data_IF_598872355602
#
_entry.id   IF_598872355602
#
_cell.length_a   1.000
_cell.length_b   1.000
_cell.length_c   1.000
_cell.angle_alpha   90.00
_cell.angle_beta   90.00
_cell.angle_gamma   90.00
#
_symmetry.space_group_name_H-M   'P 1'
#
loop_
_entity.id
_entity.type
_entity.pdbx_description
1 polymer ?
#
# COMPACT_ATOMS: atom_id res chain seq x y z
N UNK A 1 -17.10 -4.77 -64.87
CA UNK A 1 -16.56 -3.59 -64.06
C UNK A 1 -16.52 -3.77 -62.84
N UNK A 2 -15.27 -3.62 -62.27
CA UNK A 2 -14.44 -4.18 -61.02
C UNK A 2 -14.94 -2.56 -60.47
N UNK A 3 -15.57 -3.19 -59.28
CA UNK A 3 -15.96 -2.05 -58.23
C UNK A 3 -15.07 -2.38 -56.92
N UNK A 4 -13.75 -1.82 -56.74
CA UNK A 4 -13.14 -1.82 -55.53
C UNK A 4 -13.62 -1.09 -54.62
N UNK A 5 -14.88 -2.25 -53.44
CA UNK A 5 -15.04 -1.48 -52.65
C UNK A 5 -14.81 -2.30 -51.39
N UNK A 6 -13.35 -2.26 -50.38
CA UNK A 6 -13.24 -3.10 -49.23
C UNK A 6 -11.49 -3.19 -48.70
N UNK A 7 -10.76 -1.85 -49.62
CA UNK A 7 -9.53 -1.66 -49.28
C UNK A 7 -9.34 -1.46 -47.55
N UNK A 8 -9.40 -0.39 -47.07
CA UNK A 8 -9.30 0.25 -45.96
C UNK A 8 -9.87 -0.43 -44.79
N UNK A 9 -10.89 -1.49 -44.53
CA UNK A 9 -11.69 -2.27 -43.52
C UNK A 9 -11.06 -3.44 -43.38
N UNK A 10 -11.23 -3.74 -44.66
CA UNK A 10 -10.39 -5.29 -44.79
C UNK A 10 -8.96 -5.00 -44.33
N UNK A 11 -8.31 -4.10 -44.74
CA UNK A 11 -6.51 -4.09 -44.11
C UNK A 11 -6.69 -3.85 -42.51
N UNK A 12 -7.64 -2.84 -42.19
CA UNK A 12 -8.06 -2.52 -40.60
C UNK A 12 -8.10 -3.75 -39.79
N UNK A 13 -9.05 -4.92 -40.72
CA UNK A 13 -9.70 -6.34 -39.51
C UNK A 13 -8.56 -7.31 -40.39
N UNK A 14 -8.19 -7.37 -41.15
CA UNK A 14 -6.95 -8.67 -41.77
C UNK A 14 -6.01 -8.89 -40.98
N UNK A 15 -5.32 -6.94 -40.80
CA UNK A 15 -4.02 -7.26 -40.60
C UNK A 15 -3.26 -6.22 -39.46
N UNK A 16 -3.96 -5.09 -39.67
CA UNK A 16 -3.81 -4.26 -38.33
C UNK A 16 -4.53 -4.69 -36.63
N UNK A 17 -6.00 -5.18 -36.78
CA UNK A 17 -6.62 -5.55 -35.56
C UNK A 17 -5.81 -6.67 -35.21
N UNK A 18 -5.04 -7.76 -35.69
CA UNK A 18 -4.40 -8.96 -35.00
C UNK A 18 -3.12 -8.63 -34.22
N UNK A 19 -2.39 -7.52 -35.27
CA UNK A 19 -1.24 -6.59 -34.32
C UNK A 19 -1.77 -5.84 -33.03
N UNK A 20 -2.99 -5.22 -32.82
CA UNK A 20 -3.45 -4.37 -31.74
C UNK A 20 -3.44 -6.12 -30.66
N UNK A 21 -4.20 -6.60 -31.09
CA UNK A 21 -4.34 -7.73 -29.82
C UNK A 21 -2.80 -8.54 -29.23
N UNK A 22 -2.15 -8.52 -30.62
CA UNK A 22 -0.40 -8.90 -30.02
C UNK A 22 0.10 -7.62 -29.03
N UNK A 23 -0.05 -6.74 -29.21
CA UNK A 23 0.72 -5.40 -28.47
C UNK A 23 -0.20 -5.32 -27.59
N UNK A 24 -1.10 -5.18 -27.33
CA UNK A 24 -2.09 -5.31 -26.08
C UNK A 24 -1.77 -6.40 -25.03
N UNK A 25 -1.62 -7.19 -25.44
CA UNK A 25 -1.57 -8.73 -24.81
C UNK A 25 0.22 -8.37 -24.69
N UNK A 26 0.88 -8.32 -25.06
CA UNK A 26 2.19 -8.41 -24.70
C UNK A 26 2.46 -6.90 -23.40
N UNK A 27 1.06 -5.67 -23.27
CA UNK A 27 1.58 -4.98 -22.32
C UNK A 27 1.20 -5.50 -20.85
N UNK A 28 0.17 -6.12 -21.41
CA UNK A 28 -0.88 -7.14 -20.00
C UNK A 28 0.33 -8.06 -19.35
N UNK A 29 0.86 -8.88 -19.99
CA UNK A 29 1.82 -9.87 -19.47
C UNK A 29 2.89 -9.19 -19.06
N UNK A 30 3.58 -7.84 -19.46
CA UNK A 30 4.51 -7.07 -18.91
C UNK A 30 4.27 -6.47 -17.38
N UNK A 31 2.72 -6.27 -17.40
CA UNK A 31 1.90 -5.95 -16.03
C UNK A 31 1.60 -6.65 -14.97
N UNK A 32 1.36 -8.50 -15.55
CA UNK A 32 1.39 -9.00 -14.63
C UNK A 32 3.04 -9.66 -14.28
N UNK A 33 3.98 -9.23 -14.80
CA UNK A 33 5.53 -9.91 -14.48
C UNK A 33 5.76 -9.06 -13.70
N UNK A 34 5.21 -7.55 -13.89
CA UNK A 34 5.80 -6.94 -12.74
C UNK A 34 5.04 -7.34 -11.09
N UNK A 35 3.95 -6.99 -11.09
CA UNK A 35 3.29 -7.94 -10.20
C UNK A 35 3.64 -9.00 -9.72
N UNK A 36 3.99 -10.00 -10.09
CA UNK A 36 4.95 -11.34 -9.76
C UNK A 36 6.38 -11.00 -9.26
N UNK A 37 7.11 -10.38 -9.93
CA UNK A 37 8.21 -10.20 -9.58
C UNK A 37 8.76 -8.76 -8.25
N UNK A 38 7.36 -8.62 -7.99
CA UNK A 38 7.42 -7.42 -6.77
C UNK A 38 8.29 -6.14 -6.67
N UNK A 39 8.25 -5.77 -8.32
CA UNK A 39 9.13 -4.55 -8.90
C UNK A 39 8.46 -3.48 -8.34
N UNK A 40 9.03 -1.99 -8.30
CA UNK A 40 8.38 -0.75 -7.57
C UNK A 40 7.53 -0.51 -8.87
N UNK A 41 6.47 0.22 -8.58
CA UNK A 41 5.18 0.23 -9.91
C UNK A 41 4.43 -0.42 -10.31
N UNK A 42 5.15 -1.71 -9.81
CA UNK A 42 3.54 -2.98 -9.81
C UNK A 42 2.25 -2.58 -10.33
N UNK A 43 2.01 -2.02 -9.56
CA UNK A 43 0.57 -1.73 -9.58
C UNK A 43 0.08 -0.84 -10.51
N UNK A 44 0.75 0.55 -11.03
CA UNK A 44 0.86 1.08 -11.73
C UNK A 44 0.74 0.22 -13.39
N UNK A 45 1.76 -0.47 -13.44
CA UNK A 45 2.10 -1.22 -14.70
C UNK A 45 0.64 -2.42 -15.00
N UNK A 46 0.38 -3.36 -13.79
CA UNK A 46 -1.01 -3.64 -14.20
C UNK A 46 -2.20 -3.17 -14.42
N UNK A 47 -2.04 -1.85 -13.56
CA UNK A 47 -3.45 -0.84 -14.20
C UNK A 47 -3.71 -0.60 -15.76
N UNK A 48 -2.36 -0.15 -16.01
CA UNK A 48 -1.68 0.21 -17.22
C UNK A 48 -2.43 -1.04 -18.35
N UNK A 49 -1.96 -2.52 -18.02
CA UNK A 49 -1.88 -3.27 -18.88
C UNK A 49 -3.12 -3.94 -19.09
N UNK A 50 -4.17 -4.10 -17.86
CA UNK A 50 -5.86 -4.30 -17.47
C UNK A 50 -6.39 -3.16 -18.10
N UNK A 51 -6.23 -2.02 -18.05
CA UNK A 51 -7.13 -0.83 -18.80
C UNK A 51 -6.88 -1.17 -20.19
N UNK A 52 -6.06 -1.31 -21.03
CA UNK A 52 -5.09 -1.60 -22.28
C UNK A 52 -5.99 -2.91 -23.19
N UNK A 53 -6.22 -3.66 -21.87
CA UNK A 53 -6.98 -5.17 -22.35
C UNK A 53 -8.74 -5.21 -22.53
N UNK A 54 -9.04 -4.02 -21.48
CA UNK A 54 -10.29 -3.11 -21.22
C UNK A 54 -10.77 -3.07 -22.32
N UNK A 55 -9.83 -2.10 -22.67
CA UNK A 55 -10.03 -0.99 -24.20
C UNK A 55 -10.25 -2.06 -25.97
N UNK A 56 -9.23 -3.07 -25.79
CA UNK A 56 -9.05 -3.64 -26.88
C UNK A 56 -10.66 -4.63 -26.85
N UNK A 57 -10.91 -5.27 -25.40
CA UNK A 57 -12.35 -6.03 -25.46
C UNK A 57 -13.49 -5.52 -25.86
N UNK A 58 -13.81 -3.89 -25.21
CA UNK A 58 -14.48 -3.05 -26.42
C UNK A 58 -14.18 -3.06 -27.34
N UNK A 59 -13.32 -3.09 -27.95
CA UNK A 59 -13.28 -2.57 -29.46
C UNK A 59 -13.36 -3.99 -29.97
N UNK A 60 -13.32 -5.01 -29.87
CA UNK A 60 -13.55 -6.60 -30.91
C UNK A 60 -14.73 -6.64 -31.01
N UNK A 61 -15.77 -6.30 -29.67
CA UNK A 61 -17.19 -6.22 -30.01
C UNK A 61 -17.72 -5.82 -31.31
N UNK A 62 -17.07 -4.82 -31.83
CA UNK A 62 -17.75 -4.61 -33.06
C UNK A 62 -16.88 -4.84 -34.36
N UNK A 63 -16.36 -6.08 -34.20
CA UNK A 63 -15.53 -6.71 -35.28
C UNK A 63 -16.60 -7.02 -36.30
N UNK A 64 -16.68 -7.22 -37.57
CA UNK A 64 -17.48 -7.82 -38.07
C UNK A 64 -17.23 -9.40 -38.03
N UNK A 65 -18.22 -10.66 -38.09
CA UNK A 65 -18.31 -11.93 -38.04
C UNK A 65 -17.26 -12.18 -38.68
N UNK A 66 -16.34 -13.28 -38.71
CA UNK A 66 -15.30 -13.80 -39.52
C UNK A 66 -16.04 -14.73 -40.22
N UNK A 67 -15.80 -14.27 -42.22
CA UNK A 67 -16.56 -14.65 -42.81
C UNK A 67 -15.91 -16.36 -42.75
N UNK A 68 -17.38 -17.26 -42.65
CA UNK A 68 -16.78 -19.39 -42.28
C UNK A 68 -16.30 -19.42 -43.67
N UNK A 69 -15.21 -20.77 -43.55
CA UNK A 69 -15.07 -21.01 -44.55
C UNK A 69 -16.30 -21.94 -45.31
N UNK A 70 -16.07 -21.56 -46.96
CA UNK A 70 -17.44 -21.93 -47.94
C UNK A 70 -17.05 -23.70 -48.05
N UNK A 71 -18.24 -24.15 -47.27
CA UNK A 71 -17.72 -25.94 -47.27
C UNK A 71 -18.42 -26.28 -48.19
N UNK A 72 -19.66 -25.71 -48.99
CA UNK A 72 -20.02 -26.00 -50.05
C UNK A 72 -19.16 -26.16 -51.44
N UNK A 73 -17.44 -25.51 -51.37
CA UNK A 73 -16.59 -26.37 -51.98
C UNK A 73 -15.96 -27.52 -52.64
N UNK A 74 -16.37 -28.12 -51.22
CA UNK A 74 -15.67 -29.49 -50.86
C UNK A 74 -16.79 -29.94 -50.51
N UNK A 75 -17.78 -30.45 -50.46
CA UNK A 75 -18.53 -31.34 -50.47
C UNK A 75 -19.89 -31.03 -50.99
N UNK A 76 -20.30 -30.80 -52.40
CA UNK A 76 -21.38 -30.37 -53.02
C UNK A 76 -22.75 -31.04 -52.78
N UNK A 77 -22.60 -32.17 -52.18
CA UNK A 77 -23.95 -33.11 -52.02
C UNK A 77 -24.99 -32.13 -50.39
N UNK A 78 -24.03 -31.47 -50.41
CA UNK A 78 -25.15 -30.47 -49.09
C UNK A 78 -25.78 -28.75 -49.82
N UNK A 79 -25.34 -29.05 -51.35
CA UNK A 79 -26.89 -27.90 -51.56
C UNK A 79 -28.01 -28.27 -51.78
N UNK A 80 -28.84 -27.35 -51.44
CA UNK A 80 -29.91 -27.42 -51.86
C UNK A 80 -30.79 -27.71 -53.09
N UNK A 81 -29.64 -27.53 -54.08
CA UNK A 81 -30.36 -27.69 -54.81
C UNK A 81 -30.30 -29.09 -55.94
N UNK A 82 -29.75 -29.78 -55.08
CA UNK A 82 -29.16 -31.22 -55.53
C UNK A 82 -30.22 -32.39 -56.05
N UNK A 83 -30.86 -31.74 -57.31
CA UNK A 83 -31.50 -33.10 -58.02
C UNK A 83 -31.24 -34.10 -58.23
N UNK A 84 -31.35 -35.22 -57.56
CA UNK A 84 -31.58 -36.76 -57.50
C UNK A 84 -32.28 -36.91 -58.92
N UNK A 85 -31.54 -37.22 -60.59
CA UNK A 85 -32.44 -37.33 -61.57
C UNK A 85 -32.41 -39.26 -61.18
N UNK A 86 -33.58 -39.26 -60.73
CA UNK A 86 -33.58 -40.69 -61.09
C UNK A 86 -35.69 -41.55 -61.35
N UNK A 87 -35.53 -41.19 -62.48
CA UNK A 87 -36.72 -41.59 -63.25
C UNK A 87 -37.38 -43.25 -62.75
N UNK A 88 -38.08 -42.95 -62.64
CA UNK A 88 -39.41 -43.99 -61.71
C UNK A 88 -40.40 -44.20 -63.19
N UNK A 89 -41.03 -45.43 -64.10
CA UNK A 89 -41.95 -45.45 -65.04
C UNK A 89 -43.45 -45.24 -64.24
N UNK A 90 -44.12 -44.70 -65.10
CA UNK A 90 -45.38 -45.05 -64.41
C UNK A 90 -46.34 -46.08 -64.95
N UNK A 91 -46.56 -46.69 -63.87
CA UNK A 91 -47.42 -47.88 -64.25
C UNK A 91 -49.07 -47.62 -64.48
N UNK A 92 -49.45 -48.49 -65.94
CA UNK A 92 -50.76 -47.87 -66.60
C UNK A 92 -52.33 -48.80 -65.55
N UNK A 93 -53.32 -47.85 -65.14
CA UNK A 93 -54.27 -48.41 -65.05
C UNK A 93 -54.70 -49.65 -65.67
N UNK A 94 -54.69 -50.45 -65.19
CA UNK A 94 -56.02 -51.92 -65.56
C UNK A 94 -57.09 -52.12 -64.26
N UNK A 95 -58.17 -52.24 -64.80
CA UNK A 95 -58.75 -52.43 -63.94
C UNK A 95 -59.03 -53.82 -63.15
N UNK A 96 -58.49 -53.87 -61.99
CA UNK A 96 -58.43 -54.90 -60.68
C UNK A 96 -58.04 -54.55 -59.91
N UNK A 97 -58.88 -54.48 -58.66
CA UNK A 97 -58.99 -54.66 -57.29
C UNK A 97 -57.86 -53.19 -56.80
N UNK A 98 -58.55 -52.17 -55.37
CA UNK A 98 -58.16 -51.14 -55.67
C UNK A 98 -57.10 -51.36 -54.42
N UNK A 99 -55.87 -50.42 -54.13
CA UNK A 99 -54.71 -50.89 -53.11
C UNK A 99 -55.41 -51.10 -51.60
N UNK A 100 -56.85 -50.67 -51.55
CA UNK A 100 -57.38 -50.86 -50.38
C UNK A 100 -57.43 -52.49 -50.21
N UNK A 101 -58.34 -52.96 -51.20
CA UNK A 101 -58.55 -54.41 -51.47
C UNK A 101 -57.30 -55.65 -50.97
N UNK A 102 -56.20 -54.96 -51.95
CA UNK A 102 -54.78 -55.68 -51.95
C UNK A 102 -54.37 -55.26 -50.09
N UNK A 103 -54.64 -54.70 -49.97
CA UNK A 103 -54.15 -54.24 -48.18
C UNK A 103 -55.06 -55.07 -47.64
N UNK A 104 -56.38 -55.12 -47.68
CA UNK A 104 -56.85 -55.95 -47.00
C UNK A 104 -56.78 -57.34 -46.96
N UNK A 105 -56.74 -57.99 -48.15
CA UNK A 105 -55.67 -59.12 -49.21
C UNK A 105 -54.54 -59.53 -48.35
N UNK A 106 -53.69 -58.34 -47.70
CA UNK A 106 -52.13 -58.17 -47.35
C UNK A 106 -52.81 -58.75 -46.02
N UNK A 107 -53.39 -57.99 -45.14
CA UNK A 107 -53.94 -58.21 -44.04
C UNK A 107 -54.62 -59.84 -43.69
N UNK A 108 -55.08 -60.07 -44.09
CA UNK A 108 -56.55 -61.10 -44.36
C UNK A 108 -55.26 -62.78 -44.17
N UNK A 109 -54.37 -62.40 -45.24
CA UNK A 109 -53.27 -63.41 -45.45
C UNK A 109 -51.91 -63.62 -44.52
N UNK A 110 -51.79 -62.46 -43.95
CA UNK A 110 -50.59 -62.53 -42.74
C UNK A 110 -50.96 -62.43 -41.89
N UNK A 111 -52.17 -62.87 -41.47
CA UNK A 111 -53.48 -63.27 -40.09
C UNK A 111 -52.80 -62.12 -39.06
N UNK A 112 -52.90 -61.02 -39.58
CA UNK A 112 -53.06 -59.63 -39.09
C UNK A 112 -54.68 -59.64 -38.62
N UNK A 113 -55.20 -60.54 -37.51
CA UNK A 113 -55.97 -60.49 -36.62
C UNK A 113 -56.17 -59.06 -35.63
N UNK A 114 -57.79 -58.93 -35.32
CA UNK A 114 -57.50 -58.12 -33.98
C UNK A 114 -56.43 -58.20 -32.80
N UNK A 115 -56.32 -59.15 -32.22
CA UNK A 115 -55.49 -59.87 -31.45
C UNK A 115 -54.01 -59.11 -31.85
N UNK A 116 -53.31 -59.33 -33.08
CA UNK A 116 -52.21 -59.18 -33.85
C UNK A 116 -52.01 -57.49 -33.23
N UNK A 117 -52.74 -56.72 -33.64
CA UNK A 117 -52.85 -55.85 -33.38
C UNK A 117 -52.81 -55.25 -32.26
N UNK A 118 -54.01 -55.68 -31.11
CA UNK A 118 -53.74 -55.55 -29.61
C UNK A 118 -52.74 -55.70 -28.99
N UNK A 119 -52.28 -56.90 -29.49
CA UNK A 119 -50.95 -57.44 -28.96
C UNK A 119 -49.79 -56.05 -29.26
N UNK A 120 -49.54 -55.45 -30.69
CA UNK A 120 -48.67 -54.59 -31.42
C UNK A 120 -48.99 -53.36 -30.46
N UNK A 121 -50.33 -52.89 -30.01
CA UNK A 121 -50.70 -51.29 -29.54
C UNK A 121 -50.10 -51.88 -27.88
N UNK A 122 -50.41 -52.88 -26.92
CA UNK A 122 -50.24 -52.59 -25.86
C UNK A 122 -48.70 -53.10 -25.78
N UNK A 123 -47.45 -53.72 -26.57
CA UNK A 123 -45.88 -53.53 -26.92
C UNK A 123 -45.92 -51.93 -27.49
N UNK A 124 -46.38 -51.41 -28.07
CA UNK A 124 -45.67 -49.53 -28.26
C UNK A 124 -46.52 -48.84 -27.28
N UNK A 125 -47.44 -49.31 -26.30
CA UNK A 125 -47.92 -48.61 -24.71
C UNK A 125 -46.35 -48.86 -23.81
N UNK A 126 -46.42 -50.30 -23.16
CA UNK A 126 -45.49 -50.54 -22.85
C UNK A 126 -44.04 -50.14 -23.23
N UNK A 127 -43.63 -49.89 -24.62
CA UNK A 127 -42.41 -49.17 -25.09
C UNK A 127 -42.78 -47.62 -24.44
N UNK A 128 -43.79 -47.08 -24.97
CA UNK A 128 -44.07 -45.32 -24.40
C UNK A 128 -43.76 -45.29 -22.78
N UNK A 129 -44.28 -46.43 -22.26
CA UNK A 129 -44.45 -46.58 -20.85
C UNK A 129 -42.79 -46.39 -20.27
N UNK A 130 -42.74 -47.38 -20.82
CA UNK A 130 -40.89 -47.61 -20.73
C UNK A 130 -40.07 -46.58 -20.84
N UNK A 131 -40.13 -46.03 -22.26
CA UNK A 131 -39.27 -44.56 -22.48
C UNK A 131 -39.82 -43.45 -21.47
N UNK A 132 -40.93 -43.05 -20.89
CA UNK A 132 -41.34 -42.20 -20.09
C UNK A 132 -40.44 -42.29 -18.61
N UNK A 133 -41.00 -43.63 -18.61
CA UNK A 133 -40.24 -44.07 -16.96
C UNK A 133 -38.44 -43.52 -17.50
N UNK A 134 -37.63 -43.87 -18.27
CA UNK A 134 -36.41 -43.81 -18.52
C UNK A 134 -36.04 -42.55 -18.86
N UNK A 135 -37.32 -41.61 -18.81
CA UNK A 135 -37.20 -39.95 -18.84
C UNK A 135 -36.97 -39.51 -17.50
N UNK A 136 -37.67 -39.73 -16.81
CA UNK A 136 -38.22 -39.23 -15.10
C UNK A 136 -37.01 -39.55 -14.46
N UNK A 137 -36.31 -40.64 -14.65
CA UNK A 137 -34.63 -41.28 -14.10
C UNK A 137 -33.47 -40.65 -14.72
N UNK A 138 -33.75 -39.92 -15.74
CA UNK A 138 -32.85 -39.59 -16.33
C UNK A 138 -32.79 -37.50 -15.48
N UNK A 139 -34.43 -37.50 -15.74
CA UNK A 139 -34.14 -36.50 -14.91
C UNK A 139 -33.90 -36.45 -13.42
N UNK A 140 -33.83 -37.40 -12.56
CA UNK A 140 -33.56 -37.80 -11.41
C UNK A 140 -32.51 -37.99 -11.12
N UNK A 141 -31.13 -38.63 -12.13
CA UNK A 141 -30.00 -38.32 -12.24
C UNK A 141 -29.34 -37.50 -12.30
N UNK A 142 -30.42 -36.27 -13.44
CA UNK A 142 -29.60 -34.89 -13.35
C UNK A 142 -29.48 -34.79 -12.39
N UNK A 143 -30.96 -34.50 -11.87
CA UNK A 143 -31.10 -33.60 -10.35
C UNK A 143 -29.97 -34.24 -8.89
N UNK A 144 -29.81 -35.54 -8.94
CA UNK A 144 -29.16 -36.11 -8.10
C UNK A 144 -27.39 -35.63 -8.00
N UNK A 145 -27.21 -35.65 -9.87
CA UNK A 145 -25.90 -34.97 -9.63
C UNK A 145 -25.71 -33.82 -9.59
N UNK A 146 -26.52 -32.99 -10.04
CA UNK A 146 -26.59 -31.41 -9.49
C UNK A 146 -26.76 -31.04 -7.67
N UNK A 147 -27.36 -31.82 -6.96
CA UNK A 147 -27.34 -31.88 -5.68
C UNK A 147 -25.80 -32.25 -5.38
N UNK A 148 -24.91 -33.23 -5.92
CA UNK A 148 -23.64 -33.40 -5.35
C UNK A 148 -22.59 -32.43 -5.74
N UNK A 149 -23.44 -31.77 -6.78
CA UNK A 149 -22.04 -30.45 -6.82
C UNK A 149 -22.42 -29.53 -6.51
N UNK A 150 -23.37 -29.15 -5.72
CA UNK A 150 -23.96 -28.19 -4.80
C UNK A 150 -23.82 -28.37 -3.78
N UNK A 151 -23.71 -30.00 -3.17
CA UNK A 151 -22.89 -30.39 -1.76
C UNK A 151 -21.46 -30.06 -1.67
N UNK A 152 -21.01 -30.34 -3.09
CA UNK A 152 -19.36 -30.17 -2.96
C UNK A 152 -19.29 -28.78 -2.85
N UNK A 153 -19.59 -27.99 -3.69
CA UNK A 153 -19.43 -26.05 -3.50
C UNK A 153 -19.87 -26.01 -2.48
N UNK A 154 -20.91 -26.30 -1.44
CA UNK A 154 -20.71 -25.36 0.03
C UNK A 154 -19.88 -25.90 0.84
N UNK A 155 -19.53 -27.78 0.81
CA UNK A 155 -18.72 -27.63 1.53
C UNK A 155 -16.87 -27.05 1.40
N UNK A 156 -17.11 -27.00 -0.02
CA UNK A 156 -15.71 -25.73 -0.14
C UNK A 156 -15.63 -24.12 0.32
N UNK A 157 -16.88 -23.90 0.07
CA UNK A 157 -17.69 -22.33 0.69
C UNK A 157 -17.33 -22.58 1.99
N UNK A 158 -17.66 -23.86 2.76
CA UNK A 158 -17.70 -23.70 4.09
C UNK A 158 -16.10 -23.88 4.72
N UNK A 159 -15.09 -24.20 4.16
CA UNK A 159 -13.54 -24.77 4.25
C UNK A 159 -13.32 -23.35 3.87
N UNK A 160 -13.77 -22.64 2.72
CA UNK A 160 -13.10 -21.09 2.62
C UNK A 160 -13.53 -20.36 4.28
N UNK A 161 -14.63 -20.00 4.30
CA UNK A 161 -15.41 -19.52 5.56
C UNK A 161 -14.47 -20.12 6.67
N UNK A 162 -14.74 -21.30 6.92
CA UNK A 162 -13.49 -21.74 8.56
C UNK A 162 -12.38 -20.72 7.99
N UNK A 163 -11.45 -20.74 7.14
CA UNK A 163 -10.12 -20.11 6.91
C UNK A 163 -9.99 -18.51 6.78
N UNK A 164 -11.63 -17.92 6.53
CA UNK A 164 -11.31 -17.00 6.82
C UNK A 164 -11.81 -16.21 8.39
N UNK A 165 -12.22 -17.35 8.96
CA UNK A 165 -12.64 -16.88 10.61
C UNK A 165 -11.45 -17.22 11.13
N UNK A 166 -10.42 -18.11 10.91
CA UNK A 166 -9.06 -18.43 11.34
C UNK A 166 -8.34 -16.52 10.93
N UNK A 167 -8.31 -16.52 10.12
CA UNK A 167 -7.82 -14.78 9.81
C UNK A 167 -8.36 -14.32 10.03
N UNK A 168 -9.83 -13.71 10.34
CA UNK A 168 -10.11 -13.16 11.24
C UNK A 168 -9.69 -12.84 12.62
N UNK A 169 -9.92 -14.31 13.59
CA UNK A 169 -9.35 -14.06 14.64
C UNK A 169 -8.04 -13.79 14.87
N UNK A 170 -7.18 -13.86 14.03
CA UNK A 170 -6.26 -13.90 13.90
C UNK A 170 -6.20 -12.04 13.95
N UNK A 171 -6.64 -11.80 12.94
CA UNK A 171 -6.06 -10.19 12.93
C UNK A 171 -6.74 -9.29 14.26
N UNK A 172 -8.13 -10.21 14.85
CA UNK A 172 -8.64 -9.59 15.69
C UNK A 172 -7.06 -9.51 17.03
N UNK A 173 -6.70 -10.40 16.88
CA UNK A 173 -5.61 -10.77 18.49
C UNK A 173 -4.27 -9.87 17.69
N UNK A 174 -3.89 -9.33 16.63
CA UNK A 174 -3.04 -8.62 16.36
C UNK A 174 -3.25 -7.06 16.60
N UNK A 175 -4.71 -6.79 16.14
CA UNK A 175 -5.34 -5.73 16.51
C UNK A 175 -5.08 -5.43 18.23
N UNK A 176 -5.21 -6.33 19.10
CA UNK A 176 -5.38 -6.13 20.03
C UNK A 176 -3.99 -6.05 20.77
N UNK A 177 -3.09 -6.54 20.08
CA UNK A 177 -2.08 -6.06 20.49
C UNK A 177 -1.65 -4.89 20.53
N UNK A 178 -1.73 -4.09 19.15
CA UNK A 178 -1.61 -3.23 18.65
C UNK A 178 -2.00 -1.89 19.51
N UNK A 179 -3.64 -2.18 20.04
CA UNK A 179 -4.49 -1.43 21.01
C UNK A 179 -3.57 -1.17 22.24
N UNK A 180 -2.94 -2.24 22.90
CA UNK A 180 -2.11 -2.25 23.86
C UNK A 180 -0.66 -1.34 23.82
N UNK A 181 0.01 -1.72 22.85
CA UNK A 181 1.20 -0.55 22.01
C UNK A 181 1.17 0.53 21.61
N UNK A 182 -0.28 0.64 21.49
CA UNK A 182 -0.76 2.23 21.23
C UNK A 182 -1.45 2.73 22.36
N UNK A 183 -2.01 2.28 23.65
CA UNK A 183 -1.37 2.60 24.64
C UNK A 183 -0.54 2.90 25.68
N UNK A 184 0.75 1.96 25.59
CA UNK A 184 1.72 2.22 26.17
C UNK A 184 2.76 3.61 25.08
N UNK A 185 2.67 3.40 24.35
CA UNK A 185 3.00 4.48 23.05
C UNK A 185 2.46 5.72 23.87
N UNK A 186 1.28 6.60 23.87
CA UNK A 186 0.54 7.37 24.66
C UNK A 186 0.78 7.89 25.80
N UNK A 187 1.16 6.84 26.86
CA UNK A 187 1.84 6.92 27.89
C UNK A 187 3.58 7.53 28.12
N UNK A 188 3.84 6.73 26.62
CA UNK A 188 5.31 7.37 26.68
C UNK A 188 5.48 8.39 25.89
N UNK A 189 4.46 8.87 25.46
CA UNK A 189 4.47 10.13 24.30
C UNK A 189 4.04 11.52 25.47
N UNK A 190 3.12 11.31 26.61
CA UNK A 190 2.84 12.05 27.85
C UNK A 190 4.13 12.37 28.50
N UNK A 191 4.98 11.13 28.78
CA UNK A 191 5.79 11.32 29.75
C UNK A 191 7.35 11.91 29.00
N UNK A 192 7.32 11.90 27.82
CA UNK A 192 8.38 12.83 27.33
C UNK A 192 7.49 14.23 26.72
N UNK A 193 6.56 14.56 26.86
CA UNK A 193 5.69 15.93 26.39
C UNK A 193 6.26 16.74 28.18
N UNK A 194 6.02 15.62 29.06
CA UNK A 194 5.59 16.31 30.89
C UNK A 194 7.52 16.33 30.81
N UNK A 195 8.28 15.59 30.46
CA UNK A 195 9.77 15.91 30.97
C UNK A 195 10.35 16.76 29.80
N UNK A 196 10.05 17.04 28.69
CA UNK A 196 9.98 18.66 27.72
C UNK A 196 9.70 19.76 28.45
N UNK A 197 8.14 19.85 29.11
CA UNK A 197 7.89 20.93 29.52
C UNK A 197 8.90 21.01 31.09
N UNK A 198 9.39 19.92 32.19
CA UNK A 198 9.99 20.22 32.92
C UNK A 198 11.42 20.95 32.59
N UNK A 199 12.22 20.55 31.42
CA UNK A 199 13.10 20.64 30.49
C UNK A 199 13.10 22.03 30.12
N UNK A 200 11.95 22.80 29.61
CA UNK A 200 12.10 23.93 29.59
C UNK A 200 11.79 24.80 30.90
N UNK A 201 11.63 24.39 31.66
CA UNK A 201 11.44 24.95 33.28
C UNK A 201 12.43 25.28 33.74
N UNK A 202 13.83 24.64 33.63
CA UNK A 202 15.15 24.11 33.63
C UNK A 202 15.48 25.43 32.68
N UNK A 203 15.58 25.34 32.22
CA UNK A 203 16.05 25.93 30.74
C UNK A 203 15.76 27.53 31.15
N UNK A 204 14.72 27.99 31.32
CA UNK A 204 14.61 29.37 31.96
C UNK A 204 14.85 29.92 33.35
N UNK A 205 14.84 28.80 33.70
CA UNK A 205 15.87 29.04 35.38
C UNK A 205 17.27 29.05 35.10
N UNK A 206 17.64 28.41 34.54
CA UNK A 206 19.35 28.22 34.48
C UNK A 206 19.54 29.87 33.62
N UNK A 207 19.10 30.42 32.93
CA UNK A 207 19.00 31.56 32.23
C UNK A 207 19.11 32.47 33.07
N UNK A 208 18.15 32.41 34.38
CA UNK A 208 17.50 33.01 35.06
C UNK A 208 18.35 33.52 36.58
N UNK A 209 19.42 32.11 36.41
CA UNK A 209 20.37 31.87 37.62
C UNK A 209 21.70 32.17 36.55
N UNK A 210 22.37 32.45 35.38
CA UNK A 210 23.19 32.84 34.53
C UNK A 210 23.43 34.06 34.53
N UNK A 211 21.98 35.04 34.37
CA UNK A 211 21.75 36.21 34.24
C UNK A 211 22.10 37.19 36.18
N UNK A 212 21.58 36.29 36.89
CA UNK A 212 22.19 36.01 38.71
C UNK A 212 23.04 36.34 38.63
N UNK A 213 23.61 35.35 38.17
CA UNK A 213 26.00 34.90 38.27
C UNK A 213 26.12 36.08 37.14
N UNK A 214 25.87 36.78 36.16
CA UNK A 214 26.48 37.54 35.62
C UNK A 214 26.20 39.27 36.35
N UNK A 215 25.26 39.66 37.34
CA UNK A 215 24.88 40.52 38.21
C UNK A 215 25.93 40.64 39.16
N UNK A 216 25.96 39.03 40.10
CA UNK A 216 27.13 39.09 41.17
C UNK A 216 28.40 39.08 40.45
N UNK A 217 28.90 38.77 39.86
CA UNK A 217 30.23 39.17 39.23
C UNK A 217 30.80 40.32 38.39
N UNK A 218 29.61 40.68 37.89
CA UNK A 218 29.49 42.61 37.71
C UNK A 218 29.91 43.07 39.42
N UNK A 219 29.36 42.56 40.03
CA UNK A 219 29.72 43.44 41.62
C UNK A 219 30.73 42.70 42.25
N UNK A 220 31.00 41.83 41.80
CA UNK A 220 32.42 41.46 42.52
C UNK A 220 32.98 42.56 41.62
N UNK A 221 33.51 42.33 40.31
CA UNK A 221 34.58 43.00 39.34
C UNK A 221 34.47 44.76 39.94
N UNK A 222 33.21 45.21 40.51
CA UNK A 222 33.47 46.30 40.85
C UNK A 222 33.66 46.66 42.64
N UNK A 223 33.10 45.92 43.51
CA UNK A 223 34.15 45.88 44.45
C UNK A 223 35.45 45.32 44.87
N UNK A 224 35.72 44.89 43.58
CA UNK A 224 37.59 44.58 43.43
C UNK A 224 38.18 45.55 43.17
N UNK A 225 37.65 46.26 41.84
CA UNK A 225 37.97 47.14 41.26
C UNK A 225 38.10 48.41 42.79
N UNK A 226 37.23 48.72 43.21
CA UNK A 226 36.96 49.30 44.53
C UNK A 226 38.28 49.21 45.74
N UNK A 227 38.38 47.55 45.46
CA UNK A 227 39.45 47.47 46.94
C UNK A 227 41.02 47.45 46.44
N UNK A 228 41.27 47.30 45.53
CA UNK A 228 42.40 47.84 44.59
C UNK A 228 42.85 49.30 44.28
N UNK A 229 41.82 50.23 44.35
CA UNK A 229 41.70 51.37 44.18
C UNK A 229 42.13 51.78 46.25
N UNK A 230 41.35 51.43 47.10
CA UNK A 230 41.34 51.77 48.27
C UNK A 230 42.62 50.93 48.93
N UNK A 231 43.63 50.45 48.40
CA UNK A 231 44.41 49.98 48.63
C UNK A 231 45.75 50.47 47.51
N UNK A 232 45.43 51.16 46.79
CA UNK A 232 46.54 52.02 46.13
C UNK A 232 46.55 53.22 47.07
N UNK A 233 45.51 53.96 47.61
CA UNK A 233 44.89 55.39 48.10
C UNK A 233 46.05 54.83 49.72
N UNK A 234 46.14 53.28 50.21
CA UNK A 234 46.66 53.07 51.87
C UNK A 234 48.09 53.24 51.36
N UNK A 235 48.59 52.46 49.98
CA UNK A 235 49.84 52.42 49.69
C UNK A 235 50.27 54.06 49.80
N UNK A 236 49.59 54.92 49.14
CA UNK A 236 50.38 56.30 48.88
C UNK A 236 49.97 57.32 50.14
N UNK A 237 49.16 56.87 51.35
CA UNK A 237 49.38 57.04 52.61
C UNK A 237 50.54 56.53 53.41
N UNK A 238 50.21 55.41 53.07
CA UNK A 238 51.88 55.17 54.21
C UNK A 238 52.79 55.92 53.27
N UNK A 239 53.67 56.01 52.27
CA UNK A 239 54.44 56.50 51.75
C UNK A 239 54.29 57.93 52.27
N UNK A 240 53.39 58.97 52.72
CA UNK A 240 53.32 59.81 52.46
C UNK A 240 53.48 59.83 54.38
N UNK A 241 52.92 58.94 55.56
CA UNK A 241 53.37 58.97 56.90
C UNK A 241 54.66 58.77 56.97
N UNK A 242 56.10 58.00 55.95
CA UNK A 242 57.04 57.60 55.81
C UNK A 242 57.81 58.80 55.66
N UNK A 243 57.67 59.68 54.78
CA UNK A 243 58.02 61.16 54.53
C UNK A 243 58.11 61.81 56.17
N UNK A 244 56.51 62.21 56.37
CA UNK A 244 56.27 62.74 57.55
C UNK A 244 57.69 62.05 58.79
N UNK A 245 57.50 60.76 58.79
CA UNK A 245 58.53 60.46 59.65
C UNK A 245 59.64 60.66 59.84
N UNK A 246 60.14 60.30 58.41
CA UNK A 246 61.71 60.98 57.95
C UNK A 246 62.13 62.30 58.25
N UNK A 247 61.02 62.88 58.34
CA UNK A 247 61.24 64.54 58.42
C UNK A 247 61.19 64.78 60.07
N UNK A 248 60.32 64.17 60.71
CA UNK A 248 60.15 64.10 62.03
C UNK A 248 61.83 63.72 62.61
N UNK A 249 61.96 62.51 62.39
CA UNK A 249 63.41 62.00 62.60
C UNK A 249 64.54 63.43 62.36
N UNK A 250 64.38 63.43 61.14
CA UNK A 250 65.32 64.98 61.10
C UNK A 250 65.05 66.14 61.82
N UNK A 251 64.24 66.38 62.56
CA UNK A 251 63.89 67.46 63.30
C UNK A 251 64.00 67.10 64.66
N UNK A 252 63.97 65.97 64.80
CA UNK A 252 64.66 65.09 66.42
C UNK A 252 66.18 65.24 66.19
N UNK A 253 66.82 64.64 65.12
CA UNK A 253 68.19 65.13 65.15
C UNK A 253 68.89 66.33 65.09
N UNK A 254 67.90 67.52 64.59
CA UNK A 254 68.11 68.77 64.38
C UNK A 254 68.11 69.42 65.98
N UNK A 255 67.18 69.08 66.67
CA UNK A 255 66.82 69.40 68.33
C UNK A 255 67.91 68.81 68.91
N UNK A 256 68.08 67.67 68.51
CA UNK A 256 68.76 67.14 70.00
C UNK A 256 70.74 67.46 69.37
N UNK A 257 70.92 67.98 67.93
CA UNK A 257 72.06 69.05 67.78
C UNK A 257 72.11 70.07 68.64
N UNK A 258 70.50 70.87 68.42
CA UNK A 258 70.44 71.84 69.49
C UNK A 258 70.65 71.92 70.41
N UNK A 259 70.53 71.07 71.63
CA UNK A 259 70.45 70.47 72.91
C UNK A 259 71.65 69.88 73.30
N UNK A 260 72.01 69.51 72.36
CA UNK A 260 73.45 69.05 72.56
C UNK A 260 74.64 70.30 72.08
N UNK A 261 74.17 71.06 71.71
CA UNK A 261 75.01 72.69 71.35
C UNK A 261 74.76 73.63 72.25
N UNK A 262 73.33 73.44 73.11
CA UNK A 262 73.05 74.14 74.24
C UNK A 262 73.85 73.82 75.55
N UNK A 263 73.93 72.25 75.70
CA UNK A 263 74.98 71.74 76.84
C UNK A 263 75.82 71.68 77.05
N UNK A 264 76.97 71.97 75.48
CA UNK A 264 77.90 72.58 75.46
C UNK A 264 78.05 74.44 75.77
N UNK A 265 77.01 74.77 75.17
CA UNK A 265 77.55 76.14 75.68
C UNK A 265 76.79 76.42 77.29
N UNK A 266 76.03 75.32 77.68
CA UNK A 266 76.12 75.72 79.52
C UNK A 266 76.91 75.24 80.04
N UNK A 267 77.90 74.53 79.65
CA UNK A 267 78.82 73.82 80.35
C UNK A 267 80.37 74.53 80.05
N UNK A 268 80.30 75.76 78.82
CA UNK A 268 81.18 76.39 78.12
C UNK A 268 80.95 78.05 79.16
N UNK A 269 79.96 77.91 79.73
CA UNK A 269 79.44 79.80 79.87
C UNK A 269 79.67 80.06 80.91
N UNK A 270 80.37 79.32 81.80
CA UNK A 270 80.34 80.04 82.94
C UNK A 270 81.57 79.75 83.68
N UNK A 271 83.27 80.78 83.26
CA UNK A 271 84.37 80.79 83.57
C UNK A 271 84.94 82.28 83.23
N UNK A 272 85.28 83.59 83.88
CA UNK A 272 86.72 83.18 84.41
C UNK A 272 86.65 83.63 85.85
N UNK A 273 87.75 83.11 86.97
CA UNK A 273 88.49 83.80 87.91
C UNK A 273 88.94 83.43 88.78
N UNK A 274 90.37 84.24 88.73
CA UNK A 274 91.65 84.59 88.85
C UNK A 274 93.11 83.66 88.76
N UNK A 275 94.41 84.75 88.53
CA UNK A 275 95.85 84.38 88.53
C UNK A 275 95.58 83.38 90.09
N UNK A 276 96.95 82.47 89.74
CA UNK A 276 97.75 81.95 90.82
C UNK A 276 98.41 80.84 90.50
#
# INVERSE_FOLDING_TARGET
>A
MSRKKGGFAELLFRTIMPKIYGIGAAVVIIGAMFKILHLEGANQMLMIGLTTEAIIFFLSAFEPPHAEPDWSKVYPELAEDFESAATAPRISNKPGTSPTQELDKMMDKAKIGPELIESLGKGMKNMADSASKMSNLADAAVATNDYAKNVKTASQSLSEMNKSYASTAQAMSSMAEATKDSKEYHTQVQNVTKNLSALNAVYEMELKDADSHVKAMNKFYTNMAGALEGMTKAGEKTKSFANELDKLTGNLTSLNTVYGSMLTAMRGGGNPGKQG
#
